data_IF_048389200382
#
_entry.id   IF_048389200382
#
_cell.length_a   1.000
_cell.length_b   1.000
_cell.length_c   1.000
_cell.angle_alpha   90.00
_cell.angle_beta   90.00
_cell.angle_gamma   90.00
#
_symmetry.space_group_name_H-M   'P 1'
#
loop_
_entity.id
_entity.type
_entity.pdbx_description
1 polymer ?
#
# COMPACT_ATOMS: atom_id res chain seq x y z
N UNK A 1 -18.95 5.37 5.73
CA UNK A 1 -17.60 5.61 4.86
C UNK A 1 -16.16 5.69 5.38
N UNK A 2 -15.40 4.64 5.06
CA UNK A 2 -14.15 4.60 5.35
C UNK A 2 -13.05 5.52 4.89
N UNK A 3 -12.51 5.83 6.26
CA UNK A 3 -11.38 6.55 6.38
C UNK A 3 -9.97 6.45 5.14
N UNK A 4 -10.02 7.46 4.61
CA UNK A 4 -8.91 7.12 3.48
C UNK A 4 -7.15 6.66 4.23
N UNK A 5 -7.04 5.87 3.12
CA UNK A 5 -5.65 5.53 4.02
C UNK A 5 -5.93 4.59 4.84
N UNK A 6 -7.08 3.98 5.97
CA UNK A 6 -6.99 3.06 6.96
C UNK A 6 -7.14 2.08 6.33
N UNK A 7 -6.83 0.76 6.75
CA UNK A 7 -6.76 -0.51 6.38
C UNK A 7 -7.99 -1.16 5.98
N UNK A 8 -9.16 -1.14 6.57
CA UNK A 8 -10.13 -1.13 5.28
C UNK A 8 -10.78 -0.32 4.57
N UNK A 9 -9.89 0.96 3.88
CA UNK A 9 -10.46 1.36 2.89
C UNK A 9 -8.87 0.38 1.70
N UNK A 10 -7.76 0.38 2.26
CA UNK A 10 -7.03 -0.19 1.10
C UNK A 10 -7.77 -2.05 0.85
N UNK A 11 -8.12 -2.37 1.28
CA UNK A 11 -8.67 -3.45 1.33
C UNK A 11 -10.05 -3.44 0.33
N UNK A 12 -11.08 -2.49 1.05
CA UNK A 12 -12.28 -2.38 -0.10
C UNK A 12 -11.28 -1.59 -1.16
N UNK A 13 -10.53 -1.28 -1.75
CA UNK A 13 -9.74 -0.29 -3.06
C UNK A 13 -9.19 -1.60 -3.76
N UNK A 14 -8.77 -2.23 -2.44
CA UNK A 14 -7.96 -3.98 -3.34
C UNK A 14 -8.96 -4.88 -4.04
N UNK A 15 -10.06 -4.79 -3.49
CA UNK A 15 -11.46 -5.29 -4.08
C UNK A 15 -11.71 -5.05 -5.31
N UNK A 16 -12.45 -4.12 -4.81
CA UNK A 16 -13.00 -3.41 -6.46
C UNK A 16 -12.33 -3.06 -7.23
N UNK A 17 -10.79 -2.80 -7.31
CA UNK A 17 -9.56 -2.92 -8.45
C UNK A 17 -9.64 -4.12 -8.77
N UNK A 18 -10.04 -4.69 -8.35
CA UNK A 18 -9.06 -6.37 -8.73
C UNK A 18 -10.69 -7.23 -9.70
N UNK A 19 -11.67 -6.48 -9.35
CA UNK A 19 -13.32 -6.97 -9.85
C UNK A 19 -13.02 -6.42 -10.95
N UNK A 20 -12.82 -5.29 -11.18
CA UNK A 20 -12.37 -4.57 -12.75
C UNK A 20 -11.88 -5.01 -13.93
N UNK A 21 -10.28 -5.38 -12.96
CA UNK A 21 -8.94 -5.33 -13.96
C UNK A 21 -9.11 -7.21 -14.26
N UNK A 22 -9.44 -7.56 -12.89
CA UNK A 22 -9.04 -9.90 -12.88
C UNK A 22 -10.25 -10.67 -12.97
N UNK A 23 -10.85 -10.38 -11.93
CA UNK A 23 -11.76 -11.42 -11.65
C UNK A 23 -13.43 -10.98 -10.73
N UNK A 24 -14.46 -10.73 -12.50
CA UNK A 24 -15.46 -10.66 -11.40
C UNK A 24 -16.10 -10.84 -10.81
N UNK A 25 -15.78 -12.35 -10.41
CA UNK A 25 -16.40 -13.66 -9.54
C UNK A 25 -15.77 -12.82 -8.02
N UNK A 26 -14.80 -11.60 -7.72
CA UNK A 26 -14.38 -11.47 -6.24
C UNK A 26 -15.80 -10.34 -5.95
N UNK A 27 -16.54 -9.83 -6.86
CA UNK A 27 -17.80 -9.32 -5.96
C UNK A 27 -18.23 -9.57 -4.98
N UNK A 28 -18.64 -11.18 -4.73
CA UNK A 28 -19.27 -12.29 -3.84
C UNK A 28 -18.37 -12.25 -2.51
N UNK A 29 -16.79 -11.89 -2.56
CA UNK A 29 -15.66 -12.16 -1.57
C UNK A 29 -16.48 -11.17 -0.38
N UNK A 30 -15.90 -11.56 0.67
CA UNK A 30 -15.74 -10.62 1.67
C UNK A 30 -14.77 -10.08 2.45
N UNK A 31 -14.79 -9.06 2.67
CA UNK A 31 -13.55 -8.33 3.75
C UNK A 31 -13.18 -9.22 5.38
N UNK A 32 -12.16 -9.89 5.67
CA UNK A 32 -12.21 -10.74 6.58
C UNK A 32 -10.69 -10.26 6.62
N UNK A 33 -10.43 -11.61 7.96
CA UNK A 33 -8.58 -11.34 8.41
C UNK A 33 -8.49 -12.96 7.61
N UNK A 34 -6.99 -12.39 7.37
CA UNK A 34 -6.07 -13.76 7.33
C UNK A 34 -6.81 -14.80 6.26
N UNK A 35 -6.80 -14.35 4.83
CA UNK A 35 -6.05 -13.32 4.32
C UNK A 35 -7.37 -12.43 4.63
N UNK A 36 -7.45 -10.92 4.14
CA UNK A 36 -8.09 -9.93 4.16
C UNK A 36 -9.12 -9.84 3.09
N UNK A 37 -9.27 -10.49 2.26
CA UNK A 37 -9.96 -10.77 0.77
C UNK A 37 -11.00 -12.19 1.10
N UNK A 38 -12.04 -12.38 1.07
CA UNK A 38 -11.85 -13.71 0.72
C UNK A 38 -13.60 -14.52 0.20
N UNK A 39 -12.99 -15.46 -0.90
CA UNK A 39 -14.42 -15.87 -1.39
C UNK A 39 -14.38 -17.34 -1.25
N UNK A 40 -15.18 -17.44 -0.27
CA UNK A 40 -15.53 -19.05 -0.23
C UNK A 40 -16.27 -20.11 -1.22
N UNK A 41 -16.60 -19.27 -2.44
CA UNK A 41 -17.26 -20.20 -3.23
C UNK A 41 -15.94 -20.28 -4.51
N UNK A 42 -15.38 -19.12 -4.61
CA UNK A 42 -14.34 -19.73 -5.55
C UNK A 42 -13.29 -20.24 -5.05
N UNK A 43 -12.93 -20.17 -3.05
CA UNK A 43 -11.85 -20.47 -2.87
C UNK A 43 -10.71 -19.92 -3.71
N UNK A 44 -10.88 -18.85 -3.29
CA UNK A 44 -9.60 -17.45 -3.70
C UNK A 44 -9.59 -16.76 -2.45
N UNK A 45 -8.07 -16.18 -2.38
CA UNK A 45 -8.38 -15.26 -0.50
C UNK A 45 -7.00 -14.23 -1.13
N UNK A 46 -7.26 -13.22 -0.67
CA UNK A 46 -5.98 -12.08 -1.55
C UNK A 46 -6.00 -11.18 -0.03
N UNK A 47 -4.28 -11.50 0.03
CA UNK A 47 -4.03 -11.04 1.14
C UNK A 47 -3.59 -9.33 0.66
N UNK A 48 -3.98 -8.24 1.44
CA UNK A 48 -3.70 -7.08 1.26
C UNK A 48 -2.43 -6.31 2.00
N UNK A 49 -1.48 -5.48 1.18
CA UNK A 49 -1.08 -4.46 2.37
C UNK A 49 -0.34 -3.58 1.14
N UNK A 50 0.22 -2.34 2.47
CA UNK A 50 0.47 -1.48 1.99
C UNK A 50 2.14 -1.28 2.34
N UNK A 51 2.68 -0.32 1.39
CA UNK A 51 4.57 0.04 1.81
C UNK A 51 4.30 0.89 2.26
N UNK A 52 4.65 1.44 4.04
CA UNK A 52 4.79 2.46 4.65
C UNK A 52 5.97 3.08 4.36
N UNK A 53 4.92 4.44 3.86
CA UNK A 53 5.40 5.88 3.99
C UNK A 53 6.16 6.15 5.08
N UNK A 54 7.29 6.25 5.52
CA UNK A 54 7.99 6.71 6.75
C UNK A 54 7.84 7.74 6.42
N UNK A 55 8.16 9.03 5.61
CA UNK A 55 8.17 9.79 6.19
C UNK A 55 7.03 10.64 6.37
N UNK A 56 6.27 9.94 5.19
CA UNK A 56 4.26 10.59 5.81
C UNK A 56 3.92 10.16 6.97
N UNK A 57 4.16 9.12 7.28
CA UNK A 57 4.40 8.68 8.73
C UNK A 57 4.92 9.55 9.62
N UNK A 58 5.99 9.80 9.68
CA UNK A 58 6.67 11.26 10.13
C UNK A 58 6.25 12.21 10.55
N UNK A 59 5.67 12.64 9.30
CA UNK A 59 4.84 14.21 8.91
C UNK A 59 3.43 13.64 10.01
N UNK A 60 2.82 13.07 9.64
CA UNK A 60 1.18 12.81 10.64
C UNK A 60 1.42 12.85 11.61
N UNK A 61 2.88 12.17 12.59
CA UNK A 61 3.25 11.98 13.80
C UNK A 61 3.25 13.85 14.55
N UNK A 62 4.29 14.42 13.45
CA UNK A 62 4.63 15.91 13.42
C UNK A 62 3.56 16.31 14.04
N UNK A 63 2.68 16.44 12.74
CA UNK A 63 1.37 17.12 13.19
C UNK A 63 0.63 17.03 13.91
N UNK A 64 0.31 15.56 14.58
CA UNK A 64 -0.22 15.62 15.78
C UNK A 64 0.19 16.07 17.12
N UNK A 65 1.54 15.92 16.67
CA UNK A 65 2.07 16.52 18.29
C UNK A 65 2.43 17.35 18.11
N UNK A 66 2.31 19.05 17.25
CA UNK A 66 2.96 20.18 17.08
C UNK A 66 1.95 21.17 16.64
N UNK A 67 1.14 20.36 15.72
CA UNK A 67 -0.23 21.71 15.03
C UNK A 67 -1.26 22.02 16.11
N UNK A 68 -1.69 21.61 17.16
CA UNK A 68 -2.11 21.47 18.12
C UNK A 68 -2.59 22.19 19.36
N UNK A 69 -0.74 22.73 19.19
CA UNK A 69 -0.20 23.59 20.36
C UNK A 69 0.12 24.54 20.05
N UNK A 70 0.10 25.82 20.74
CA UNK A 70 0.77 27.36 20.53
C UNK A 70 2.19 27.13 20.38
N UNK A 71 2.93 26.53 19.38
CA UNK A 71 4.50 26.58 18.95
C UNK A 71 4.54 27.35 17.87
N UNK A 72 5.25 27.94 17.84
CA UNK A 72 6.22 28.80 16.73
C UNK A 72 6.83 27.77 16.12
N UNK A 73 7.38 28.39 14.90
CA UNK A 73 8.06 26.94 14.00
C UNK A 73 9.38 26.35 14.61
N UNK A 74 10.30 27.40 15.18
CA UNK A 74 11.38 27.05 16.23
C UNK A 74 11.32 26.28 17.39
N UNK A 75 10.59 26.28 17.81
CA UNK A 75 9.92 25.35 18.63
C UNK A 75 9.87 23.89 17.99
N UNK A 76 8.75 24.31 16.81
CA UNK A 76 8.68 23.01 16.12
C UNK A 76 9.48 22.10 15.42
N UNK A 77 10.72 22.98 14.82
CA UNK A 77 11.90 22.57 14.20
C UNK A 77 12.68 22.17 14.90
N UNK A 78 12.90 22.42 16.87
CA UNK A 78 13.58 22.03 17.72
C UNK A 78 13.19 20.66 17.97
N UNK A 79 11.69 20.39 18.05
CA UNK A 79 11.50 19.12 18.39
C UNK A 79 11.68 18.30 17.39
N UNK A 80 11.41 18.50 16.17
CA UNK A 80 11.44 17.55 15.09
C UNK A 80 13.02 16.94 14.83
N UNK A 81 14.17 17.99 15.03
CA UNK A 81 15.08 17.57 15.10
C UNK A 81 16.11 16.33 16.72
N UNK A 82 14.92 17.05 17.58
CA UNK A 82 15.21 15.83 18.05
C UNK A 82 14.71 14.63 18.17
N UNK A 83 13.58 14.59 18.15
CA UNK A 83 12.25 13.30 18.25
C UNK A 83 12.31 12.25 16.54
N UNK A 84 12.43 13.15 15.68
CA UNK A 84 12.13 12.82 14.57
C UNK A 84 13.82 13.14 13.20
N UNK A 85 14.66 12.88 14.29
CA UNK A 85 15.79 12.93 13.14
C UNK A 85 16.15 12.48 11.97
N UNK A 86 14.87 11.72 11.40
CA UNK A 86 15.19 10.52 10.31
C UNK A 86 13.81 11.15 9.19
N UNK A 87 13.39 12.53 9.73
CA UNK A 87 12.14 13.10 8.97
C UNK A 87 13.30 14.36 7.69
N UNK A 88 12.98 13.75 6.67
CA UNK A 88 13.56 14.30 5.49
C UNK A 88 12.16 15.46 4.55
N UNK A 89 11.89 16.30 5.97
CA UNK A 89 10.94 17.63 5.32
C UNK A 89 10.74 18.87 5.58
N UNK A 90 9.76 19.69 5.17
CA UNK A 90 10.02 21.07 5.43
C UNK A 90 8.81 21.72 6.32
N UNK A 91 8.78 21.99 7.66
CA UNK A 91 7.52 22.81 8.19
C UNK A 91 7.70 24.11 7.79
N UNK A 92 6.32 24.62 6.96
CA UNK A 92 6.27 26.00 6.74
C UNK A 92 5.23 26.69 7.64
N UNK A 93 5.01 27.75 7.47
CA UNK A 93 3.84 28.97 8.04
C UNK A 93 3.39 29.46 6.65
N UNK A 94 2.29 29.87 6.22
CA UNK A 94 1.37 30.45 5.51
C UNK A 94 -0.09 30.71 5.80
N UNK A 95 -0.23 32.03 5.85
CA UNK A 95 -1.41 32.41 6.17
C UNK A 95 -1.90 31.98 7.90
N UNK A 96 -0.98 32.57 8.47
CA UNK A 96 -1.07 32.03 9.74
C UNK A 96 -1.55 30.19 9.91
N UNK A 97 -0.94 29.38 8.94
CA UNK A 97 -1.67 28.28 9.27
C UNK A 97 0.32 27.01 8.71
N UNK A 98 0.24 26.39 9.76
CA UNK A 98 1.24 25.40 9.65
C UNK A 98 1.35 24.30 8.95
N UNK A 99 2.24 24.36 8.44
CA UNK A 99 2.00 22.63 7.08
C UNK A 99 3.26 21.81 7.15
N UNK A 100 3.25 21.00 6.87
CA UNK A 100 4.46 20.13 6.71
C UNK A 100 4.08 19.66 5.39
N UNK A 101 5.64 19.10 4.69
CA UNK A 101 5.80 19.02 3.50
C UNK A 101 6.74 17.87 3.47
N UNK A 102 5.99 16.70 3.17
CA UNK A 102 7.67 15.45 3.26
C UNK A 102 8.14 15.68 2.51
N UNK A 103 9.88 16.11 2.25
CA UNK A 103 10.46 16.39 0.84
C UNK A 103 10.62 14.94 0.27
N UNK A 104 10.28 15.33 -0.82
CA UNK A 104 10.47 13.94 -2.18
C UNK A 104 11.71 13.94 -2.00
N UNK A 105 12.50 13.32 -1.02
CA UNK A 105 13.67 12.74 -0.45
C UNK A 105 13.36 11.46 -1.82
N UNK A 106 14.64 11.88 -2.86
CA UNK A 106 15.24 10.76 -3.30
C UNK A 106 15.67 9.39 -2.37
N UNK A 107 14.69 8.69 -1.61
CA UNK A 107 14.65 7.02 -1.43
C UNK A 107 15.85 6.31 -2.22
N UNK A 108 16.92 6.07 -2.11
CA UNK A 108 17.83 5.49 -2.64
C UNK A 108 16.38 4.32 -3.62
N UNK A 109 16.51 4.15 -5.19
CA UNK A 109 15.73 3.56 -5.48
C UNK A 109 15.74 1.92 -5.22
N UNK A 110 16.85 1.88 -5.00
CA UNK A 110 17.65 0.15 -4.28
C UNK A 110 16.64 0.09 -3.00
N UNK A 111 16.29 0.96 -1.87
CA UNK A 111 16.04 1.11 -0.60
C UNK A 111 14.39 0.46 -1.02
N UNK A 112 13.85 1.07 -2.05
CA UNK A 112 12.43 0.86 -1.88
C UNK A 112 12.09 -0.63 -2.59
N UNK A 113 13.17 -1.33 -3.69
CA UNK A 113 12.92 -2.25 -4.28
C UNK A 113 13.14 -3.20 -2.72
N UNK A 114 14.54 -3.13 -2.25
CA UNK A 114 14.49 -3.79 -0.72
C UNK A 114 13.60 -4.17 0.25
N UNK A 115 12.99 -2.88 0.20
CA UNK A 115 11.71 -2.48 1.37
C UNK A 115 10.21 -3.63 0.99
N UNK A 116 9.94 -3.51 -0.37
CA UNK A 116 8.70 -4.25 -0.93
C UNK A 116 9.55 -5.90 -0.97
N UNK A 117 10.67 -6.45 -1.09
CA UNK A 117 10.85 -7.52 -1.17
C UNK A 117 10.68 -7.73 0.33
N UNK A 118 11.81 -7.44 1.24
CA UNK A 118 11.07 -7.38 2.70
C UNK A 118 9.31 -7.38 3.15
N UNK A 119 8.90 -6.68 2.75
CA UNK A 119 7.29 -6.68 3.17
C UNK A 119 6.94 -7.97 2.60
N UNK A 120 6.90 -8.08 1.05
CA UNK A 120 6.67 -9.73 0.59
C UNK A 120 7.20 -11.30 1.39
N UNK A 121 8.52 -11.19 1.88
CA UNK A 121 8.79 -11.82 2.77
C UNK A 121 8.60 -11.68 4.09
N UNK A 122 8.24 -11.33 4.89
CA UNK A 122 6.92 -10.74 5.97
C UNK A 122 5.96 -11.62 5.63
N UNK A 123 5.30 -11.17 4.51
CA UNK A 123 3.97 -11.60 4.27
C UNK A 123 3.44 -13.37 3.99
N UNK A 124 4.79 -13.70 3.47
CA UNK A 124 4.83 -15.38 3.16
C UNK A 124 4.93 -15.99 4.68
N UNK A 125 5.84 -15.41 5.56
CA UNK A 125 6.00 -16.31 6.91
C UNK A 125 4.74 -16.30 7.19
N UNK A 126 3.87 -15.05 7.46
CA UNK A 126 2.59 -14.90 8.03
C UNK A 126 1.71 -15.97 7.80
N UNK A 127 1.98 -16.13 6.06
CA UNK A 127 1.02 -16.71 5.02
C UNK A 127 1.04 -18.25 6.02
N UNK A 128 2.42 -18.86 6.13
CA UNK A 128 2.48 -20.34 6.44
C UNK A 128 2.13 -20.36 7.88
N UNK A 129 2.08 -19.53 8.95
CA UNK A 129 2.01 -19.64 9.85
C UNK A 129 0.37 -19.51 10.53
N UNK A 130 0.11 -18.67 9.31
CA UNK A 130 -1.18 -18.15 10.42
C UNK A 130 -2.77 -18.11 9.22
N UNK A 131 -2.63 -18.30 7.91
CA UNK A 131 -3.60 -17.77 7.05
C UNK A 131 -4.40 -19.26 6.77
N UNK A 132 -5.94 -18.65 6.83
CA UNK A 132 -6.97 -19.49 6.25
C UNK A 132 -6.16 -19.81 4.50
N UNK A 133 -5.95 -21.45 3.71
CA UNK A 133 -5.20 -21.44 3.01
C UNK A 133 -6.66 -21.72 1.65
N UNK A 134 -6.44 -21.12 0.51
CA UNK A 134 -7.58 -21.35 -0.61
C UNK A 134 -7.22 -22.09 -1.60
N UNK A 135 -7.75 -22.00 -2.81
CA UNK A 135 -6.95 -23.07 -3.83
C UNK A 135 -5.93 -21.40 -4.44
N UNK A 136 -6.18 -20.78 -4.78
CA UNK A 136 -6.04 -19.50 -4.99
C UNK A 136 -5.43 -18.61 -4.03
N UNK A 137 -4.44 -18.11 -3.85
CA UNK A 137 -4.08 -17.44 -2.90
C UNK A 137 -3.01 -16.43 -3.46
N UNK A 138 -3.60 -14.64 -3.50
CA UNK A 138 -2.89 -14.07 -3.83
C UNK A 138 -2.62 -12.86 -3.08
N UNK A 139 -1.54 -11.97 -3.52
CA UNK A 139 -0.92 -10.99 -2.62
C UNK A 139 -1.42 -9.45 -3.79
N UNK A 140 -1.98 -8.40 -2.74
CA UNK A 140 -2.28 -7.00 -3.08
C UNK A 140 -1.27 -6.24 -2.59
N UNK A 141 0.18 -5.39 -3.23
CA UNK A 141 0.68 -4.52 -2.46
C UNK A 141 0.80 -3.27 -3.03
N UNK A 142 -0.18 -2.09 -2.33
CA UNK A 142 -0.07 -1.00 -2.67
C UNK A 142 1.50 -0.18 -2.49
N UNK A 143 2.14 0.15 -3.40
CA UNK A 143 3.72 0.65 -3.96
C UNK A 143 3.66 1.95 -3.80
N UNK A 144 2.12 3.03 -3.92
CA UNK A 144 2.21 4.39 -3.67
C UNK A 144 3.72 5.16 -4.34
N UNK A 145 4.17 4.28 -5.35
CA UNK A 145 5.04 5.02 -6.53
C UNK A 145 4.92 4.55 -7.73
N UNK A 146 4.01 5.72 -8.87
CA UNK A 146 4.27 5.67 -9.78
C UNK A 146 5.08 5.43 -11.46
N UNK A 147 6.76 5.48 -10.47
CA UNK A 147 7.72 5.48 -11.32
C UNK A 147 8.31 3.86 -11.76
N UNK A 148 7.49 2.65 -10.71
CA UNK A 148 8.18 1.47 -11.29
C UNK A 148 8.01 0.95 -12.91
N UNK A 149 8.86 0.03 -13.07
CA UNK A 149 8.68 -0.20 -14.11
C UNK A 149 8.40 -1.98 -14.37
N UNK A 150 8.57 -2.86 -15.42
CA UNK A 150 8.73 -4.33 -15.80
C UNK A 150 9.69 -4.19 -15.25
N UNK A 151 10.44 -4.17 -15.33
CA UNK A 151 11.98 -4.29 -15.14
C UNK A 151 12.16 -4.29 -13.13
N UNK A 152 11.40 -3.11 -12.37
CA UNK A 152 11.69 -3.18 -11.13
C UNK A 152 11.13 -4.41 -10.10
N UNK A 153 9.51 -4.74 -10.88
CA UNK A 153 9.14 -5.31 -11.17
C UNK A 153 9.32 -6.91 -10.32
N UNK A 154 10.52 -7.13 -11.55
CA UNK A 154 11.26 -8.30 -11.78
C UNK A 154 12.34 -8.40 -11.07
N UNK A 155 12.74 -7.02 -10.48
CA UNK A 155 14.07 -7.12 -9.76
C UNK A 155 13.68 -7.89 -8.46
N UNK A 156 12.51 -6.89 -8.22
CA UNK A 156 11.73 -7.54 -6.95
C UNK A 156 11.54 -9.14 -6.78
N UNK A 157 11.33 -9.30 -7.33
CA UNK A 157 10.88 -10.85 -7.62
C UNK A 157 11.78 -11.54 -7.41
N UNK A 158 12.94 -11.43 -8.08
CA UNK A 158 14.02 -12.33 -8.33
C UNK A 158 15.12 -12.42 -6.99
N UNK A 159 14.65 -11.19 -5.64
CA UNK A 159 15.01 -11.76 -4.65
C UNK A 159 13.87 -12.99 -3.75
N UNK A 160 12.56 -12.94 -4.07
CA UNK A 160 11.96 -13.74 -3.49
C UNK A 160 12.13 -15.38 -4.24
N UNK A 161 12.26 -15.89 -3.24
CA UNK A 161 12.61 -17.74 -3.49
C UNK A 161 11.54 -18.51 -3.62
N UNK A 162 10.92 -18.82 -5.44
CA UNK A 162 9.15 -18.88 -6.09
C UNK A 162 9.13 -20.06 -5.28
N UNK A 163 10.20 -20.97 -5.15
CA UNK A 163 10.00 -22.68 -4.50
C UNK A 163 9.12 -22.77 -3.34
N UNK A 164 9.41 -21.84 -2.29
CA UNK A 164 8.18 -22.03 -1.37
C UNK A 164 7.52 -20.39 -1.19
N UNK A 165 6.92 -19.51 -2.43
CA UNK A 165 6.11 -18.85 -2.19
C UNK A 165 4.77 -19.08 -2.64
N UNK A 166 4.30 -18.66 -1.53
CA UNK A 166 2.32 -19.51 -1.10
C UNK A 166 1.42 -18.46 -2.18
N UNK A 167 1.90 -17.20 -2.69
CA UNK A 167 0.66 -16.92 -3.64
C UNK A 167 0.87 -17.22 -5.10
N UNK A 168 -0.31 -17.58 -5.79
CA UNK A 168 -0.19 -17.65 -7.01
C UNK A 168 -0.02 -16.53 -8.27
N UNK A 169 -0.42 -15.47 -7.19
CA UNK A 169 -0.25 -13.75 -8.12
C UNK A 169 0.27 -13.05 -7.16
N UNK A 170 0.68 -11.80 -7.65
CA UNK A 170 0.93 -10.41 -7.07
C UNK A 170 0.67 -9.51 -7.82
N UNK A 171 -0.01 -8.86 -6.97
CA UNK A 171 -0.61 -6.98 -7.73
C UNK A 171 0.28 -6.36 -7.11
N UNK A 172 1.31 -5.43 -7.63
CA UNK A 172 1.69 -4.17 -7.50
C UNK A 172 0.92 -2.82 -7.86
N UNK A 173 0.29 -2.26 -7.24
CA UNK A 173 -0.65 -0.78 -7.39
C UNK A 173 0.55 0.24 -7.31
N UNK A 174 0.97 0.65 -8.63
CA UNK A 174 1.68 1.74 -8.41
C UNK A 174 0.47 3.14 -9.14
N UNK A 175 -0.70 3.40 -8.36
CA UNK A 175 -1.07 4.40 -8.55
C UNK A 175 -1.82 4.59 -9.84
N UNK A 176 -0.93 4.73 -11.28
CA UNK A 176 -1.82 4.67 -12.40
C UNK A 176 -1.77 3.58 -13.30
N UNK A 177 -1.43 2.44 -12.08
CA UNK A 177 -0.57 1.04 -13.23
C UNK A 177 -0.70 0.63 -11.93
N UNK A 178 -1.37 -1.03 -12.51
CA UNK A 178 -0.73 -2.17 -11.76
C UNK A 178 -0.23 -3.54 -12.08
N UNK A 179 0.59 -3.89 -11.76
CA UNK A 179 1.87 -4.98 -12.56
C UNK A 179 1.26 -6.18 -11.66
N UNK A 180 0.79 -6.81 -12.67
CA UNK A 180 0.58 -8.37 -12.11
C UNK A 180 1.94 -9.32 -12.48
N UNK A 181 2.12 -10.01 -11.29
CA UNK A 181 2.95 -11.38 -11.38
C UNK A 181 2.43 -12.50 -11.54
N UNK A 182 2.09 -13.42 -12.38
CA UNK A 182 1.57 -14.77 -12.21
C UNK A 182 2.59 -15.99 -12.43
N UNK A 183 3.98 -15.72 -11.45
CA UNK A 183 5.03 -16.63 -11.59
C UNK A 183 5.73 -16.85 -12.83
N UNK A 184 5.22 -16.31 -13.77
CA UNK A 184 5.77 -16.65 -15.04
C UNK A 184 6.14 -15.10 -15.92
N UNK A 185 5.53 -14.29 -15.13
CA UNK A 185 5.72 -12.79 -16.26
C UNK A 185 4.88 -11.96 -15.54
N UNK A 186 5.89 -10.64 -15.75
CA UNK A 186 5.07 -9.78 -15.35
C UNK A 186 4.34 -8.84 -16.39
N UNK A 187 2.72 -8.78 -16.23
CA UNK A 187 1.96 -7.82 -17.29
C UNK A 187 1.50 -6.74 -16.67
N UNK A 188 2.08 -5.50 -17.38
CA UNK A 188 1.14 -3.95 -17.10
C UNK A 188 0.06 -3.87 -17.59
N UNK A 189 -1.20 -3.31 -16.36
CA UNK A 189 -2.41 -3.21 -16.55
C UNK A 189 -2.62 -1.18 -16.01
N UNK A 190 -2.98 -1.01 -17.47
CA UNK A 190 -2.79 1.08 -16.68
C UNK A 190 -4.33 1.29 -16.36
N UNK A 191 -4.53 2.24 -15.73
CA UNK A 191 -5.80 2.76 -14.79
C UNK A 191 -5.92 3.97 -15.32
N UNK A 192 -7.12 4.16 -15.85
CA UNK A 192 -7.26 5.93 -16.47
C UNK A 192 -7.59 6.43 -15.10
N UNK A 193 -7.86 7.78 -15.04
CA UNK A 193 -7.97 8.57 -14.10
C UNK A 193 -9.32 8.82 -13.65
N UNK A 194 -10.04 8.30 -14.19
CA UNK A 194 -11.99 8.26 -14.02
C UNK A 194 -11.72 6.68 -12.76
N UNK A 195 -11.03 5.62 -13.74
CA UNK A 195 -11.05 4.45 -12.87
C UNK A 195 -10.37 4.79 -11.17
N UNK A 196 -9.43 5.26 -11.48
CA UNK A 196 -8.66 5.59 -10.38
C UNK A 196 -9.48 6.40 -9.05
N UNK A 197 -10.17 7.51 -9.84
CA UNK A 197 -11.41 8.12 -8.63
C UNK A 197 -12.78 7.26 -8.31
N UNK A 198 -13.44 6.82 -9.01
CA UNK A 198 -14.11 5.19 -9.39
C UNK A 198 -13.87 4.70 -8.07
N UNK A 199 -12.57 3.69 -8.52
CA UNK A 199 -12.23 2.91 -6.63
C UNK A 199 -12.13 3.78 -5.69
N UNK A 200 -11.47 4.60 -5.73
CA UNK A 200 -11.22 5.17 -4.67
C UNK A 200 -12.75 5.93 -3.68
N UNK A 201 -13.89 6.22 -4.74
CA UNK A 201 -15.22 6.87 -3.94
C UNK A 201 -16.01 5.50 -3.90
N UNK A 202 -15.56 4.05 -4.31
CA UNK A 202 -16.49 3.20 -3.98
C UNK A 202 -15.87 2.78 -2.93
N UNK A 203 -14.47 2.46 -2.72
CA UNK A 203 -13.73 2.10 -1.40
C UNK A 203 -14.34 3.14 -0.38
N UNK A 204 -13.97 4.09 -0.41
CA UNK A 204 -14.88 5.21 0.86
C UNK A 204 -16.01 5.08 1.09
N UNK A 205 -16.92 4.97 0.68
CA UNK A 205 -18.48 4.27 0.26
C UNK A 205 -18.84 2.54 0.69
N UNK A 206 -17.89 1.73 0.84
CA UNK A 206 -17.87 0.80 1.08
C UNK A 206 -18.79 0.66 2.44
N UNK A 207 -19.23 -0.48 1.97
CA UNK A 207 -20.68 -0.75 3.21
C UNK A 207 -20.33 -2.21 3.36
N UNK A 208 -19.92 -2.86 4.55
CA UNK A 208 -20.01 -4.69 4.56
C UNK A 208 -21.56 -4.43 4.18
N UNK A 209 -22.04 -5.32 3.48
CA UNK A 209 -23.54 -5.65 3.29
C UNK A 209 -23.55 -7.33 4.05
#
# INVERSE_FOLDING_TARGET
MLEVGSKKFFEAYAKISLIDIYNSELKNAELLECPDIQDCTNSIGVEVTAIPNKQRFMAAKIAKKCFNKELDLDDINAIVSEDFKSFNGVIFEWEGRKYISSSKGYEDFSDKIDSIAEIILKKVDKFNNNYKRFNENDLYIFCHNANFTVNDITIIIGRIDLNVFPYNKVFFNCIDKIYLFDLKQVNQINISLEKLEKYKQCAINYSDI
#
